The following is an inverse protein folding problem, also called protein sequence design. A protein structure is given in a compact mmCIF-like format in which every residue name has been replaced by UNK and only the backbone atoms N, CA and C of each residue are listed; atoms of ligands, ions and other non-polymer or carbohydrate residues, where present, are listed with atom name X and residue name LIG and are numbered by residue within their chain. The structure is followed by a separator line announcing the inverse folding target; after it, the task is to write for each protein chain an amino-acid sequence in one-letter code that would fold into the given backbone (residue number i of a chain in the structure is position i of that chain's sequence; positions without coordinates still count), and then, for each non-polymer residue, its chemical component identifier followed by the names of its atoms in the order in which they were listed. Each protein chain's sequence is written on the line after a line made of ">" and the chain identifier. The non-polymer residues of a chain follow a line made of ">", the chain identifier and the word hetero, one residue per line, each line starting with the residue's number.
data_IF_012608866309
#
_entry.id   IF_012608866309
#
_cell.length_a   1.000
_cell.length_b   1.000
_cell.length_c   1.000
_cell.angle_alpha   90.00
_cell.angle_beta   90.00
_cell.angle_gamma   90.00
#
_symmetry.space_group_name_H-M   'P 1'
#
loop_
_entity.id
_entity.type
_entity.pdbx_description
1 polymer ?
#
# COMPACT_ATOMS: atom_id res chain seq x y z
N UNK A 1 -39.96 -25.86 52.99
CA UNK A 1 -39.66 -25.25 52.44
C UNK A 1 -38.35 -25.88 51.63
N UNK A 2 -38.67 -25.41 50.27
CA UNK A 2 -37.70 -26.16 49.42
C UNK A 2 -36.64 -24.38 49.21
N UNK A 3 -35.23 -24.84 50.09
CA UNK A 3 -33.98 -23.82 49.42
C UNK A 3 -33.81 -23.79 48.02
N UNK A 4 -33.84 -23.84 47.56
CA UNK A 4 -33.49 -23.30 45.62
C UNK A 4 -31.83 -22.37 46.42
N UNK A 5 -31.05 -22.90 45.59
CA UNK A 5 -29.54 -22.60 45.70
C UNK A 5 -29.37 -22.03 44.11
N UNK A 6 -29.71 -21.06 43.57
CA UNK A 6 -29.32 -20.87 42.51
C UNK A 6 -27.52 -19.86 42.51
N UNK A 7 -26.75 -20.87 41.56
CA UNK A 7 -25.50 -20.77 41.43
C UNK A 7 -25.36 -20.23 40.07
N UNK A 8 -25.10 -19.07 40.31
CA UNK A 8 -24.75 -18.12 39.06
C UNK A 8 -23.31 -17.98 38.78
N UNK A 9 -23.03 -19.04 37.39
CA UNK A 9 -21.33 -18.98 36.92
C UNK A 9 -21.68 -17.43 36.00
N UNK A 10 -20.72 -16.59 36.47
CA UNK A 10 -20.86 -15.47 35.78
C UNK A 10 -19.39 -15.79 34.92
N UNK A 11 -19.68 -16.27 33.88
CA UNK A 11 -18.72 -16.25 32.58
C UNK A 11 -18.29 -15.27 32.17
N UNK A 12 -17.28 -14.28 32.69
CA UNK A 12 -16.39 -13.44 31.53
C UNK A 12 -15.75 -13.83 30.71
N UNK A 13 -16.05 -14.07 29.69
CA UNK A 13 -15.17 -13.84 28.58
C UNK A 13 -14.52 -13.03 28.08
N UNK A 14 -13.15 -13.06 28.37
CA UNK A 14 -12.00 -11.78 28.32
C UNK A 14 -11.77 -12.20 26.66
N UNK A 15 -12.64 -11.38 26.06
CA UNK A 15 -12.54 -11.38 24.48
C UNK A 15 -11.14 -10.40 24.56
N UNK A 16 -9.79 -11.13 24.56
CA UNK A 16 -8.52 -10.40 23.95
C UNK A 16 -8.07 -10.36 22.56
N UNK A 17 -8.99 -9.17 22.26
CA UNK A 17 -9.00 -8.84 20.89
C UNK A 17 -7.23 -8.26 20.89
N UNK A 18 -6.45 -8.98 20.51
CA UNK A 18 -5.06 -8.62 19.93
C UNK A 18 -5.16 -7.56 19.26
N UNK A 19 -4.50 -5.90 19.35
CA UNK A 19 -4.62 -5.10 18.18
C UNK A 19 -4.31 -5.75 17.23
N UNK A 20 -5.69 -5.64 15.95
CA UNK A 20 -4.60 -6.02 14.71
C UNK A 20 -3.85 -5.05 14.35
N UNK A 21 -2.21 -5.44 14.30
CA UNK A 21 -1.40 -4.25 13.93
C UNK A 21 -1.89 -4.42 12.51
N UNK A 22 -1.68 -2.87 11.97
CA UNK A 22 -1.93 -2.57 11.01
C UNK A 22 -0.84 -2.87 10.00
N UNK A 23 -1.19 -3.93 9.30
CA UNK A 23 -0.10 -5.08 8.58
C UNK A 23 -0.20 -3.59 7.44
N UNK A 24 1.30 -3.36 7.17
CA UNK A 24 1.34 -2.17 6.19
C UNK A 24 1.13 -3.27 4.44
N UNK A 25 -0.51 -3.28 4.46
CA UNK A 25 -0.71 -3.73 3.32
C UNK A 25 -1.53 -3.17 2.05
N UNK A 26 -0.29 -1.47 1.68
CA UNK A 26 -0.07 -1.00 0.83
C UNK A 26 0.93 -0.34 1.08
N UNK A 27 1.37 0.12 -0.53
CA UNK A 27 2.43 1.28 -0.55
C UNK A 27 1.89 2.06 -1.96
N UNK A 28 2.65 3.88 -1.15
CA UNK A 28 2.30 4.79 -1.67
C UNK A 28 3.61 5.17 -2.58
N UNK A 29 3.34 5.03 -4.01
CA UNK A 29 4.22 4.94 -5.33
C UNK A 29 4.68 6.75 -5.95
N UNK A 30 5.68 6.94 -6.01
CA UNK A 30 5.64 8.72 -6.51
C UNK A 30 7.12 8.35 -7.57
N UNK A 31 7.12 9.07 -8.45
CA UNK A 31 8.08 8.94 -9.39
C UNK A 31 7.61 10.24 -10.19
N UNK A 32 8.70 11.07 -10.32
CA UNK A 32 8.89 12.62 -11.14
C UNK A 32 10.10 13.26 -11.58
N UNK A 33 10.28 14.39 -12.05
CA UNK A 33 11.51 15.16 -12.05
C UNK A 33 10.88 16.57 -11.96
N UNK A 34 11.50 17.86 -11.51
CA UNK A 34 11.35 18.59 -10.41
C UNK A 34 12.39 19.24 -11.83
N UNK A 35 12.16 20.07 -12.44
CA UNK A 35 13.20 21.10 -13.06
C UNK A 35 14.19 20.39 -14.19
N UNK A 36 13.56 19.36 -14.80
CA UNK A 36 14.48 18.27 -15.15
C UNK A 36 13.94 17.34 -15.72
N UNK A 37 14.47 16.49 -17.15
CA UNK A 37 14.27 15.37 -18.10
C UNK A 37 13.66 14.32 -16.94
N UNK A 38 12.31 13.82 -17.15
CA UNK A 38 12.06 12.50 -16.51
C UNK A 38 12.19 11.43 -16.95
N UNK A 39 13.25 10.62 -16.08
CA UNK A 39 13.18 9.32 -17.19
C UNK A 39 12.31 8.26 -16.97
N UNK A 40 11.86 8.88 -18.22
CA UNK A 40 10.69 7.75 -18.99
C UNK A 40 10.68 6.06 -18.82
N UNK A 41 11.97 5.58 -19.28
CA UNK A 41 12.34 4.18 -18.87
C UNK A 41 12.05 3.65 -17.55
N UNK A 42 12.43 4.09 -16.44
CA UNK A 42 11.90 3.89 -15.10
C UNK A 42 10.78 3.75 -14.83
N UNK A 43 10.16 5.16 -15.34
CA UNK A 43 8.72 5.34 -14.78
C UNK A 43 7.65 4.02 -15.84
N UNK A 44 8.31 4.02 -17.07
CA UNK A 44 7.84 2.43 -17.94
C UNK A 44 8.19 1.41 -16.99
N UNK A 45 8.93 1.31 -16.57
CA UNK A 45 9.16 0.00 -15.61
C UNK A 45 8.36 -0.14 -14.13
N UNK A 46 8.32 0.90 -13.87
CA UNK A 46 6.87 1.07 -12.38
C UNK A 46 5.71 0.72 -12.93
N UNK A 47 5.08 1.21 -14.00
CA UNK A 47 4.14 1.02 -14.30
C UNK A 47 3.89 -0.77 -14.61
N UNK A 48 5.13 -1.11 -15.20
CA UNK A 48 4.89 -2.89 -15.96
C UNK A 48 5.30 -3.09 -14.52
N UNK A 49 5.57 -2.92 -13.50
CA UNK A 49 5.75 -3.99 -11.97
C UNK A 49 4.48 -4.00 -11.48
N UNK A 50 3.56 -2.59 -11.65
CA UNK A 50 2.62 -2.47 -10.93
C UNK A 50 1.41 -3.04 -12.08
N UNK A 51 1.07 -3.25 -13.43
CA UNK A 51 0.53 -3.68 -14.42
C UNK A 51 0.07 -5.03 -14.41
N UNK A 52 1.88 -5.72 -13.83
CA UNK A 52 1.83 -7.35 -13.67
C UNK A 52 1.33 -7.48 -12.49
N UNK A 53 1.71 -7.15 -11.45
CA UNK A 53 1.02 -6.88 -9.66
C UNK A 53 -0.40 -7.33 -10.07
N UNK A 54 -0.99 -6.53 -10.66
CA UNK A 54 -2.72 -5.95 -10.86
C UNK A 54 -2.96 -7.55 -11.71
N UNK A 55 -1.93 -7.53 -12.95
CA UNK A 55 -2.50 -9.16 -13.55
C UNK A 55 -2.53 -10.24 -12.56
N UNK A 56 -1.71 -10.60 -12.06
CA UNK A 56 -1.77 -11.31 -11.40
C UNK A 56 -2.32 -11.36 -9.70
N UNK A 57 -3.24 -10.83 -9.72
CA UNK A 57 -4.12 -10.33 -8.79
C UNK A 57 -2.77 -10.74 -6.94
N UNK A 58 -1.86 -9.83 -7.14
CA UNK A 58 -1.25 -9.57 -5.83
C UNK A 58 -1.85 -8.13 -5.39
N UNK A 59 -2.03 -7.29 -6.22
CA UNK A 59 -2.12 -6.04 -6.16
C UNK A 59 -3.92 -5.83 -6.57
N UNK A 60 -5.44 -5.56 -5.55
CA UNK A 60 -6.25 -5.73 -6.46
C UNK A 60 -6.93 -4.37 -6.31
N UNK A 61 -5.97 -3.43 -5.43
CA UNK A 61 -6.63 -1.67 -5.64
C UNK A 61 -5.10 -1.06 -5.75
N UNK A 62 -5.84 -0.22 -6.88
CA UNK A 62 -4.55 0.87 -7.33
C UNK A 62 -5.51 2.28 -8.06
N UNK A 63 -4.94 3.13 -6.79
CA UNK A 63 -5.42 4.08 -7.07
C UNK A 63 -4.10 5.18 -8.06
N UNK A 64 -4.77 5.88 -8.81
CA UNK A 64 -3.45 7.15 -9.39
C UNK A 64 -4.00 8.29 -8.53
N UNK A 65 -3.63 9.15 -8.21
CA UNK A 65 -4.00 10.48 -7.67
C UNK A 65 -2.95 11.90 -8.83
N UNK A 66 -4.44 12.51 -8.50
CA UNK A 66 -3.35 13.89 -9.44
C UNK A 66 -2.70 14.86 -8.61
N UNK A 67 -1.96 15.43 -8.89
CA UNK A 67 -1.84 16.49 -8.28
C UNK A 67 -2.57 17.66 -7.59
N UNK A 68 -2.75 17.96 -6.82
CA UNK A 68 -3.47 18.85 -6.00
C UNK A 68 -3.64 20.69 -6.20
N UNK A 69 -4.10 21.27 -6.55
CA UNK A 69 -3.91 22.88 -6.50
C UNK A 69 -2.93 23.13 -5.28
N UNK A 70 -1.83 24.16 -6.22
CA UNK A 70 -0.71 24.71 -5.47
C UNK A 70 0.13 23.57 -5.32
N UNK A 71 0.17 22.60 -5.92
CA UNK A 71 1.34 21.74 -5.53
C UNK A 71 2.23 22.02 -6.73
N UNK A 72 3.99 21.60 -6.01
CA UNK A 72 4.98 21.71 -7.15
C UNK A 72 4.63 21.30 -8.64
N UNK A 73 5.23 22.10 -9.52
CA UNK A 73 4.41 21.55 -10.40
C UNK A 73 5.82 20.07 -11.00
N UNK A 74 4.93 18.85 -11.48
CA UNK A 74 5.80 17.67 -11.25
C UNK A 74 5.53 17.47 -12.76
N UNK A 75 7.12 17.83 -13.67
CA UNK A 75 7.10 17.59 -15.23
C UNK A 75 6.63 16.19 -15.76
N UNK A 76 5.65 15.40 -15.79
CA UNK A 76 4.84 14.30 -15.82
C UNK A 76 5.51 13.26 -14.50
N UNK A 77 4.93 12.03 -14.85
CA UNK A 77 5.38 11.16 -13.81
C UNK A 77 4.11 9.71 -13.27
N UNK A 78 4.22 9.68 -12.10
CA UNK A 78 2.94 9.11 -11.67
C UNK A 78 3.02 9.09 -10.40
N UNK A 79 1.78 9.62 -9.61
CA UNK A 79 1.58 9.66 -8.28
C UNK A 79 0.72 8.48 -7.77
N UNK A 80 0.83 7.43 -7.13
CA UNK A 80 -0.26 6.42 -6.45
C UNK A 80 -0.10 5.69 -5.50
N UNK A 81 -0.95 4.55 -5.47
CA UNK A 81 -0.95 4.11 -4.42
C UNK A 81 -1.64 2.29 -4.76
N UNK A 82 -0.81 1.39 -4.33
CA UNK A 82 -1.10 -0.02 -4.45
C UNK A 82 -1.12 -0.66 -3.13
N UNK A 83 -2.72 -1.53 -2.84
CA UNK A 83 -2.79 -2.06 -1.96
C UNK A 83 -2.69 -3.75 -2.13
N UNK A 84 -2.18 -4.60 -1.36
CA UNK A 84 -2.51 -5.58 -1.06
C UNK A 84 -3.69 -6.69 -2.07
N UNK A 85 -4.02 -7.57 -2.53
CA UNK A 85 -5.23 -8.21 -2.79
C UNK A 85 -5.59 -9.27 -1.46
N UNK A 86 -6.38 -9.58 -1.40
CA UNK A 86 -6.98 -10.06 -0.12
C UNK A 86 -6.66 -11.59 -0.46
N UNK A 87 -5.86 -12.06 1.13
CA UNK A 87 -5.41 -13.54 0.67
C UNK A 87 -4.22 -13.48 0.23
N UNK A 88 -3.33 -12.49 -0.25
CA UNK A 88 -2.44 -12.25 -0.36
C UNK A 88 -1.18 -12.37 0.87
N UNK A 89 -0.34 -13.45 0.76
CA UNK A 89 0.20 -13.39 1.68
C UNK A 89 1.85 -12.06 2.13
N UNK A 90 1.98 -11.91 3.15
CA UNK A 90 2.91 -10.49 3.08
C UNK A 90 3.98 -11.05 2.26
N UNK A 91 4.85 -11.80 2.22
CA UNK A 91 5.54 -12.14 1.46
C UNK A 91 5.89 -12.17 0.28
N UNK A 92 4.92 -12.74 -0.47
CA UNK A 92 4.31 -12.11 -1.62
C UNK A 92 4.15 -10.35 -2.08
N UNK A 93 3.39 -10.01 -1.50
CA UNK A 93 3.47 -8.47 -1.55
C UNK A 93 4.76 -8.04 -1.20
N UNK A 94 5.21 -8.42 -0.11
CA UNK A 94 7.14 -8.01 -0.17
C UNK A 94 7.71 -8.16 -1.76
N UNK A 95 7.18 -9.22 -2.09
CA UNK A 95 8.46 -9.23 -3.55
C UNK A 95 8.36 -8.54 -4.15
N UNK A 96 6.84 -7.95 -4.57
CA UNK A 96 6.30 -7.07 -5.23
C UNK A 96 7.11 -5.38 -4.64
N UNK A 97 7.34 -5.18 -3.78
CA UNK A 97 7.26 -3.67 -3.13
C UNK A 97 9.28 -4.14 -3.49
N UNK A 98 9.82 -5.62 -3.45
CA UNK A 98 11.46 -5.18 -3.72
C UNK A 98 11.19 -4.75 -5.27
N UNK A 99 10.65 -5.50 -5.85
CA UNK A 99 10.65 -4.90 -7.58
C UNK A 99 10.79 -3.72 -7.59
N UNK A 100 9.45 -3.49 -6.59
CA UNK A 100 9.40 -1.67 -7.29
C UNK A 100 10.67 -0.93 -6.62
N UNK A 101 11.51 -1.65 -5.30
CA UNK A 101 12.58 -1.02 -4.77
C UNK A 101 13.93 -1.32 -5.79
N UNK A 102 13.90 -1.98 -6.81
CA UNK A 102 15.51 -2.55 -7.43
C UNK A 102 15.36 -1.02 -9.07
N UNK A 103 14.43 -0.66 -9.23
CA UNK A 103 14.21 0.39 -10.17
C UNK A 103 15.18 1.79 -9.62
N UNK A 104 16.16 1.94 -9.70
CA UNK A 104 16.96 2.87 -9.92
C UNK A 104 17.07 4.24 -10.87
N UNK A 105 15.99 5.28 -11.23
CA UNK A 105 15.83 6.19 -11.83
C UNK A 105 17.46 6.81 -12.17
N UNK A 106 17.39 7.15 -13.43
CA UNK A 106 18.62 8.15 -13.69
C UNK A 106 18.63 9.59 -12.53
N UNK A 107 19.23 10.34 -12.57
CA UNK A 107 19.84 11.73 -11.92
C UNK A 107 18.84 12.56 -12.53
N UNK A 108 17.91 13.50 -11.06
CA UNK A 108 17.29 14.59 -12.02
C UNK A 108 15.76 13.94 -11.63
N UNK A 109 15.03 12.43 -11.67
CA UNK A 109 14.15 11.85 -11.68
C UNK A 109 14.19 11.43 -9.82
N UNK A 110 13.27 11.96 -9.41
CA UNK A 110 12.85 11.60 -8.28
C UNK A 110 11.74 10.01 -8.49
N UNK A 111 12.33 9.16 -6.93
CA UNK A 111 11.22 8.53 -7.01
C UNK A 111 11.24 7.60 -5.50
N UNK A 112 10.00 7.80 -4.87
CA UNK A 112 9.68 7.48 -3.88
C UNK A 112 8.99 6.20 -3.07
N UNK A 113 8.74 5.52 -2.46
CA UNK A 113 8.19 4.62 -1.97
C UNK A 113 8.08 4.25 -0.61
N UNK A 114 6.76 4.91 -0.18
CA UNK A 114 6.36 4.99 1.13
C UNK A 114 4.69 3.77 1.63
N UNK A 115 5.39 2.90 2.30
CA UNK A 115 4.39 1.84 3.28
C UNK A 115 3.43 2.68 3.77
N UNK A 116 2.07 2.18 3.81
CA UNK A 116 1.11 2.64 4.15
C UNK A 116 -0.13 1.34 4.85
N UNK A 117 -0.67 1.73 5.57
CA UNK A 117 -1.87 -0.02 5.89
C UNK A 117 -3.22 -0.16 5.02
N UNK A 118 -3.38 1.08 4.31
CA UNK A 118 -4.28 1.16 3.26
C UNK A 118 -4.03 1.99 1.86
N UNK A 119 -4.45 2.17 0.86
CA UNK A 119 -4.73 3.00 -0.19
C UNK A 119 -5.86 3.76 -0.16
N UNK A 120 -6.31 5.37 0.20
CA UNK A 120 -6.95 5.98 0.41
C UNK A 120 -7.23 7.17 -0.44
N UNK A 121 -8.70 7.46 -0.81
CA UNK A 121 -9.26 8.13 -1.75
C UNK A 121 -8.28 9.52 -1.29
N UNK A 122 -8.00 10.36 -1.93
CA UNK A 122 -6.71 12.29 -1.35
C UNK A 122 -8.39 13.08 -1.64
#
# INVERSE_FOLDING_TARGET
>A
MKKFTCLMIVGTVLSISAPAFAESRAVNISIGSIGGPLDNAALRTVRQVIGFAVGTSTVDKFIVYSPRTGSIPIEGGLSACAEASFGISNTTFNAFIQQLRSINPKPGTFYNLELTASCKLK
#
